data_IF_801558932893
#
_entry.id   IF_801558932893
#
_cell.length_a   1.000
_cell.length_b   1.000
_cell.length_c   1.000
_cell.angle_alpha   90.00
_cell.angle_beta   90.00
_cell.angle_gamma   90.00
#
_symmetry.space_group_name_H-M   'P 1'
#
loop_
_entity.id
_entity.type
_entity.pdbx_description
1 polymer ?
#
# COMPACT_ATOMS: atom_id res chain seq x y z
N UNK A 1 23.69 1.67 -1.87
CA UNK A 1 24.72 1.43 -0.34
C UNK A 1 23.71 0.99 0.54
N UNK A 2 23.90 -0.12 1.37
CA UNK A 2 23.28 -1.16 2.02
C UNK A 2 24.49 -0.91 3.18
N UNK A 3 23.58 -0.35 4.60
CA UNK A 3 23.92 -0.64 6.14
C UNK A 3 24.53 -1.63 6.64
N UNK A 4 25.17 -1.32 7.91
CA UNK A 4 25.41 -2.76 8.88
C UNK A 4 24.47 -3.41 9.17
N UNK A 5 24.21 -5.05 9.14
CA UNK A 5 23.38 -6.00 9.84
C UNK A 5 22.33 -5.30 9.37
N UNK A 6 22.20 -5.65 7.87
CA UNK A 6 20.98 -5.56 7.43
C UNK A 6 20.78 -7.10 6.76
N UNK A 7 19.60 -7.46 7.03
CA UNK A 7 19.32 -8.69 6.52
C UNK A 7 18.05 -8.97 5.76
N UNK A 8 18.72 -9.41 4.40
CA UNK A 8 17.50 -9.41 3.11
C UNK A 8 17.37 -11.20 2.81
N UNK A 9 15.82 -10.98 3.02
CA UNK A 9 15.23 -12.16 2.57
C UNK A 9 15.25 -12.89 1.36
N UNK A 10 15.59 -13.81 0.70
CA UNK A 10 15.11 -14.74 -0.02
C UNK A 10 14.12 -14.11 -1.25
N UNK A 11 14.99 -14.29 -2.55
CA UNK A 11 14.35 -13.18 -3.73
C UNK A 11 13.90 -11.76 -3.84
N UNK A 12 14.37 -11.15 -2.58
CA UNK A 12 14.20 -9.74 -2.64
C UNK A 12 15.19 -8.75 -3.44
N UNK A 13 14.44 -7.96 -4.06
CA UNK A 13 14.73 -7.20 -4.97
C UNK A 13 15.10 -5.73 -4.67
N UNK A 14 16.16 -5.05 -4.84
CA UNK A 14 16.40 -3.78 -4.13
C UNK A 14 17.13 -2.66 -5.68
N UNK A 15 16.80 -1.92 -5.45
CA UNK A 15 17.04 -0.41 -6.66
C UNK A 15 18.06 -0.23 -6.92
N UNK A 16 18.45 0.35 -8.19
CA UNK A 16 19.95 1.10 -7.68
C UNK A 16 19.69 2.65 -7.50
N UNK A 17 20.70 3.45 -7.02
CA UNK A 17 20.39 4.53 -6.34
C UNK A 17 20.17 4.61 -4.78
N UNK A 18 19.64 3.46 -4.05
CA UNK A 18 19.43 3.86 -3.18
C UNK A 18 20.35 3.23 -1.74
N UNK A 19 19.51 3.95 -0.51
CA UNK A 19 20.12 3.72 0.66
C UNK A 19 19.93 2.70 1.24
N UNK A 20 20.35 2.15 2.38
CA UNK A 20 19.59 0.93 2.77
C UNK A 20 19.97 1.39 4.32
N UNK A 21 19.10 1.76 5.85
CA UNK A 21 19.79 2.35 7.04
C UNK A 21 20.50 1.04 7.62
N UNK A 22 21.49 0.68 8.49
CA UNK A 22 21.88 -0.17 9.32
C UNK A 22 20.50 -0.96 10.34
N UNK A 23 20.49 -1.86 10.20
CA UNK A 23 20.14 -3.15 10.97
C UNK A 23 18.48 -3.03 10.68
N UNK A 24 17.96 -3.17 9.19
CA UNK A 24 17.31 -3.21 8.37
C UNK A 24 16.74 -4.52 7.84
N UNK A 25 15.85 -5.12 7.90
CA UNK A 25 15.17 -6.45 7.99
C UNK A 25 14.05 -6.11 7.16
N UNK A 26 14.54 -6.76 5.94
CA UNK A 26 13.97 -7.12 4.08
C UNK A 26 13.07 -8.55 4.03
N UNK A 27 12.34 -8.66 4.05
CA UNK A 27 11.44 -9.49 3.99
C UNK A 27 11.67 -10.67 2.42
N UNK A 28 11.47 -11.73 2.28
CA UNK A 28 11.85 -12.65 0.97
C UNK A 28 10.70 -11.86 -0.18
N UNK A 29 11.08 -11.99 -1.41
CA UNK A 29 10.22 -11.43 -2.30
C UNK A 29 9.73 -10.04 -1.95
N UNK A 30 10.52 -9.12 -1.73
CA UNK A 30 10.07 -7.76 -1.44
C UNK A 30 11.16 -7.08 -2.45
N UNK A 31 10.75 -6.08 -2.27
CA UNK A 31 11.11 -4.93 -3.73
C UNK A 31 11.32 -3.60 -3.20
N UNK A 32 12.39 -3.38 -2.46
CA UNK A 32 12.97 -2.12 -2.28
C UNK A 32 13.32 -1.23 -2.90
N UNK A 33 12.28 0.01 -3.19
CA UNK A 33 12.41 0.89 -4.69
C UNK A 33 12.66 2.41 -4.14
N UNK A 34 12.76 2.87 -2.74
CA UNK A 34 13.28 3.70 -2.20
C UNK A 34 13.97 4.07 -0.91
N UNK A 35 15.12 4.66 -0.77
CA UNK A 35 15.86 4.54 0.29
C UNK A 35 15.18 4.64 1.71
N UNK A 36 15.60 3.73 2.50
CA UNK A 36 15.59 3.38 3.77
C UNK A 36 16.49 4.26 4.49
N UNK A 37 15.88 5.37 5.46
CA UNK A 37 16.33 6.12 6.20
C UNK A 37 16.60 5.72 7.52
N UNK A 38 15.61 4.91 8.34
CA UNK A 38 15.40 4.62 9.70
C UNK A 38 15.80 3.24 9.80
N UNK A 39 17.25 2.86 10.86
CA UNK A 39 17.36 2.11 11.09
C UNK A 39 16.73 1.13 11.99
N UNK A 40 16.74 -0.33 11.93
CA UNK A 40 16.27 -1.29 12.60
C UNK A 40 14.38 -1.32 12.35
N UNK A 41 14.29 -0.82 11.21
CA UNK A 41 12.74 -1.53 10.55
C UNK A 41 12.67 -2.62 9.95
N UNK A 42 11.55 -3.36 9.93
CA UNK A 42 11.74 -4.37 8.92
C UNK A 42 10.45 -3.80 7.55
N UNK A 43 10.64 -4.37 6.52
CA UNK A 43 9.95 -4.33 5.65
C UNK A 43 9.71 -5.21 4.73
N UNK A 44 8.74 -5.09 4.29
CA UNK A 44 8.04 -6.37 2.93
C UNK A 44 7.07 -5.66 1.85
N UNK A 45 6.76 -6.26 0.91
CA UNK A 45 6.12 -6.17 -0.31
C UNK A 45 7.12 -5.71 -1.52
N UNK A 46 6.11 -5.12 -2.31
CA UNK A 46 6.72 -5.19 -3.74
C UNK A 46 6.14 -3.99 -4.66
N UNK A 47 6.05 -2.82 -4.47
CA UNK A 47 7.36 -2.23 -3.84
C UNK A 47 7.23 -2.39 -2.17
N UNK A 48 8.63 -2.18 -1.57
CA UNK A 48 8.84 -2.93 -0.31
C UNK A 48 8.16 -0.88 0.66
N UNK A 49 7.18 -0.91 1.00
CA UNK A 49 6.48 0.34 1.80
C UNK A 49 6.51 -0.10 3.69
N UNK A 50 5.95 0.71 4.05
CA UNK A 50 5.72 0.74 5.12
C UNK A 50 4.64 -0.57 5.58
N UNK A 51 4.80 -1.62 6.21
CA UNK A 51 4.11 -2.78 6.29
C UNK A 51 2.55 -2.89 6.50
N UNK A 52 2.10 -1.14 7.10
CA UNK A 52 1.06 -0.87 7.80
C UNK A 52 0.33 -0.50 6.67
N UNK A 53 0.78 0.68 5.43
CA UNK A 53 0.57 1.04 4.70
C UNK A 53 -0.11 0.08 3.40
N UNK A 54 0.70 -0.90 3.40
CA UNK A 54 0.18 -2.36 1.86
C UNK A 54 -0.75 -2.91 2.24
N UNK A 55 -1.03 -3.31 4.14
CA UNK A 55 -2.10 -3.99 5.28
C UNK A 55 -3.05 -3.20 5.01
N UNK A 56 -3.63 -1.90 4.97
CA UNK A 56 -4.35 -1.26 4.56
C UNK A 56 -4.93 -1.28 3.50
N UNK A 57 -4.37 -0.87 2.42
CA UNK A 57 -4.67 -1.14 1.20
C UNK A 57 -5.18 -2.63 0.69
N UNK A 58 -4.56 -3.89 1.09
CA UNK A 58 -5.15 -5.40 0.85
C UNK A 58 -6.11 -5.43 2.02
N UNK A 59 -6.06 -4.72 2.90
CA UNK A 59 -7.53 -4.72 3.73
C UNK A 59 -8.68 -3.90 2.70
N UNK A 60 -8.82 -3.03 2.39
CA UNK A 60 -9.66 -2.06 1.27
C UNK A 60 -9.50 -2.94 0.09
N UNK A 61 -9.10 -3.66 -0.26
CA UNK A 61 -9.44 -5.23 -1.90
C UNK A 61 -10.48 -5.36 -1.20
N UNK A 62 -10.19 -5.92 -0.04
CA UNK A 62 -11.55 -6.78 0.21
C UNK A 62 -13.23 -6.07 0.25
N UNK A 63 -13.03 -4.94 0.74
CA UNK A 63 -14.28 -4.16 0.99
C UNK A 63 -14.46 -3.70 -0.54
N UNK A 64 -13.75 -4.15 -1.55
CA UNK A 64 -14.01 -3.31 -2.81
C UNK A 64 -15.37 -3.40 -3.40
N UNK A 65 -16.02 -4.88 -3.05
CA UNK A 65 -17.13 -4.61 -3.73
C UNK A 65 -18.19 -4.59 -2.65
N UNK A 66 -18.17 -3.95 -1.62
CA UNK A 66 -19.17 -3.46 -0.81
C UNK A 66 -19.04 -2.25 -1.15
N UNK A 67 -18.04 -1.54 -1.46
CA UNK A 67 -18.04 -0.17 -1.70
C UNK A 67 -18.55 0.38 -3.26
N UNK A 68 -18.44 -0.76 -4.04
CA UNK A 68 -19.02 -0.62 -5.33
C UNK A 68 -20.29 -0.77 -5.27
N UNK A 69 -21.17 -1.44 -4.09
CA UNK A 69 -22.27 -1.08 -4.20
C UNK A 69 -23.34 -0.12 -3.37
N UNK A 70 -22.52 0.26 -2.41
CA UNK A 70 -22.68 1.72 -1.91
C UNK A 70 -22.61 2.63 -2.81
N UNK A 71 -21.58 2.57 -3.38
CA UNK A 71 -21.47 3.98 -5.03
C UNK A 71 -23.19 4.01 -5.85
N UNK A 72 -23.64 2.83 -6.42
CA UNK A 72 -24.21 2.47 -6.93
C UNK A 72 -25.90 2.96 -6.47
N UNK A 73 -26.25 3.01 -5.22
CA UNK A 73 -27.01 2.74 -4.03
C UNK A 73 -26.72 4.68 -4.00
N UNK A 74 -25.83 5.13 -4.02
CA UNK A 74 -25.75 6.95 -3.58
C UNK A 74 -25.99 7.16 -5.03
N UNK A 75 -25.50 6.62 -6.22
CA UNK A 75 -25.85 7.58 -7.86
C UNK A 75 -26.82 7.46 -7.36
N UNK A 76 -28.12 6.36 -7.14
CA UNK A 76 -29.57 5.74 -7.42
C UNK A 76 -30.30 6.96 -7.03
N UNK A 77 -29.89 7.41 -5.73
CA UNK A 77 -30.52 8.26 -4.67
C UNK A 77 -30.33 9.91 -5.03
N UNK A 78 -28.75 10.04 -5.33
CA UNK A 78 -28.90 11.33 -5.99
C UNK A 78 -29.91 11.62 -7.58
N UNK A 79 -29.71 10.90 -8.15
CA UNK A 79 -30.70 10.61 -9.62
C UNK A 79 -31.75 10.62 -8.86
N UNK A 80 -32.64 10.29 -8.05
CA UNK A 80 -34.00 10.03 -7.82
C UNK A 80 -34.21 11.59 -7.09
N UNK A 81 -33.30 12.25 -6.10
CA UNK A 81 -33.91 13.51 -5.49
C UNK A 81 -33.48 14.68 -6.68
N UNK A 82 -32.49 14.49 -7.71
CA UNK A 82 -32.38 15.72 -8.50
C UNK A 82 -33.50 15.51 -9.60
N UNK A 83 -34.43 13.97 -9.98
CA UNK A 83 -35.71 14.15 -10.91
C UNK A 83 -36.96 14.87 -10.24
N UNK A 84 -36.65 14.75 -8.93
CA UNK A 84 -37.76 15.14 -7.63
C UNK A 84 -37.69 16.60 -7.43
N UNK A 85 -36.71 17.39 -7.85
CA UNK A 85 -36.01 18.77 -7.87
C UNK A 85 -36.85 19.40 -8.93
N UNK A 86 -36.61 18.30 -10.25
CA UNK A 86 -37.08 19.22 -11.65
C UNK A 86 -38.43 19.19 -12.09
N UNK A 87 -38.94 18.15 -11.22
CA UNK A 87 -40.60 17.92 -11.34
C UNK A 87 -40.95 18.76 -9.95
N UNK A 88 -40.75 19.58 -9.55
CA UNK A 88 -41.28 20.57 -8.46
C UNK A 88 -40.96 22.24 -8.87
#
# INVERSE_FOLDING_TARGET
KIGNHVMIGGQAGISGHISIADGSKINGKSGVTKTIKEPNKSFNGHPAYDFAASMRVHALSRTLPEMEKRIKELEKMVQQLLSERVNA
#
